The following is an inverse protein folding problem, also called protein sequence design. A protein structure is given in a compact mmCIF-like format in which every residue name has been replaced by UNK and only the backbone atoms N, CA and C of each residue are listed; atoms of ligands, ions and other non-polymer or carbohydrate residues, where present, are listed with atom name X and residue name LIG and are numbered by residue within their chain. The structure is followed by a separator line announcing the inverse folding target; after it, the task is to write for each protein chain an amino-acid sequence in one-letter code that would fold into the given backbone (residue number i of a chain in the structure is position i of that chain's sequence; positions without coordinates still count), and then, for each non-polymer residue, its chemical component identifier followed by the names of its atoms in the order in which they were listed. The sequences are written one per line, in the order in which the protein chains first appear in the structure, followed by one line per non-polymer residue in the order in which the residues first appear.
data_IF_894379111022
#
_entry.id   IF_894379111022
#
_cell.length_a   1.000
_cell.length_b   1.000
_cell.length_c   1.000
_cell.angle_alpha   90.00
_cell.angle_beta   90.00
_cell.angle_gamma   90.00
#
_symmetry.space_group_name_H-M   'P 1'
#
loop_
_entity.id
_entity.type
_entity.pdbx_description
1 polymer ?
#
# COMPACT_ATOMS: atom_id res chain seq x y z
N UNK A 1 8.43 -19.54 4.11
CA UNK A 1 6.92 -19.81 4.13
C UNK A 1 6.48 -20.68 2.77
N UNK A 2 5.75 -21.29 2.59
CA UNK A 2 5.31 -21.89 1.63
C UNK A 2 4.01 -21.66 1.20
N UNK A 3 3.97 -21.68 0.12
CA UNK A 3 2.67 -22.01 -0.46
C UNK A 3 2.11 -22.88 -2.14
N UNK A 4 0.95 -23.17 -2.46
CA UNK A 4 1.07 -24.19 -3.55
C UNK A 4 0.73 -23.39 -4.85
N UNK A 5 0.93 -23.60 -6.19
CA UNK A 5 0.78 -22.49 -7.02
C UNK A 5 0.52 -23.51 -7.91
N UNK A 6 -0.43 -23.41 -8.93
CA UNK A 6 -1.16 -24.23 -10.08
C UNK A 6 -0.58 -23.62 -11.28
N UNK A 7 -0.27 -24.15 -12.57
CA UNK A 7 -0.31 -23.17 -14.29
C UNK A 7 -1.45 -23.24 -14.59
N UNK A 8 -1.64 -22.09 -15.25
CA UNK A 8 -2.69 -21.88 -15.71
C UNK A 8 -1.92 -21.94 -17.32
N UNK A 9 -3.32 -22.24 -18.16
CA UNK A 9 -2.71 -22.01 -19.39
C UNK A 9 -4.07 -20.67 -20.07
N UNK A 10 -5.23 -20.51 -19.27
CA UNK A 10 -6.42 -19.76 -19.72
C UNK A 10 -5.84 -18.34 -19.07
N UNK A 11 -5.96 -17.19 -20.60
CA UNK A 11 -5.83 -15.96 -20.26
C UNK A 11 -6.78 -15.22 -20.63
N UNK A 12 -6.72 -13.84 -20.38
CA UNK A 12 -8.03 -12.86 -20.72
C UNK A 12 -8.57 -12.87 -19.30
N UNK A 13 -9.67 -11.87 -19.61
CA UNK A 13 -10.73 -11.07 -18.29
C UNK A 13 -12.11 -12.18 -17.92
N UNK A 14 -12.52 -12.63 -18.82
CA UNK A 14 -13.58 -13.64 -18.72
C UNK A 14 -12.96 -15.15 -18.32
N UNK A 15 -11.45 -15.54 -18.52
CA UNK A 15 -10.74 -17.03 -17.40
C UNK A 15 -10.69 -16.64 -15.82
N UNK A 16 -10.30 -15.16 -15.52
CA UNK A 16 -9.62 -15.04 -14.76
C UNK A 16 -11.00 -14.73 -13.64
N UNK A 17 -11.88 -14.35 -14.25
CA UNK A 17 -13.81 -13.86 -13.90
C UNK A 17 -14.10 -15.32 -13.50
N UNK A 18 -14.20 -16.42 -14.40
CA UNK A 18 -14.25 -17.61 -13.43
C UNK A 18 -13.55 -18.12 -12.00
N UNK A 19 -11.94 -18.47 -12.70
CA UNK A 19 -11.15 -18.69 -11.89
C UNK A 19 -11.59 -18.11 -10.15
N UNK A 20 -11.65 -16.85 -9.90
CA UNK A 20 -12.26 -15.72 -8.64
C UNK A 20 -13.79 -16.48 -8.34
N UNK A 21 -14.47 -16.67 -9.02
CA UNK A 21 -16.04 -17.64 -8.73
C UNK A 21 -15.18 -18.65 -8.15
N UNK A 22 -14.34 -19.27 -8.44
CA UNK A 22 -13.79 -20.36 -7.78
C UNK A 22 -12.82 -20.69 -6.85
N UNK A 23 -12.92 -19.22 -6.10
CA UNK A 23 -11.96 -18.97 -5.10
C UNK A 23 -10.46 -19.55 -5.25
N UNK A 24 -10.34 -18.88 -6.87
CA UNK A 24 -8.94 -18.83 -6.99
C UNK A 24 -8.49 -17.24 -7.50
N UNK A 25 -7.00 -17.23 -7.46
CA UNK A 25 -6.81 -16.06 -7.25
C UNK A 25 -5.60 -15.90 -8.16
N UNK A 26 -5.81 -15.80 -9.69
CA UNK A 26 -5.23 -15.34 -10.88
C UNK A 26 -3.51 -14.71 -10.22
N UNK A 27 -2.16 -15.20 -10.53
CA UNK A 27 -0.89 -14.47 -10.30
C UNK A 27 -0.22 -14.58 -11.77
N UNK A 28 0.53 -13.96 -11.77
CA UNK A 28 2.20 -14.57 -12.35
C UNK A 28 3.51 -14.59 -11.53
N UNK A 29 4.12 -15.20 -12.16
CA UNK A 29 5.71 -15.31 -11.84
C UNK A 29 6.32 -15.12 -12.69
N UNK A 30 7.08 -13.86 -12.54
CA UNK A 30 8.79 -13.80 -13.56
C UNK A 30 9.77 -13.20 -12.64
N UNK A 31 10.92 -12.87 -13.50
CA UNK A 31 12.22 -12.71 -13.19
C UNK A 31 13.16 -14.19 -13.59
N UNK A 32 14.39 -13.84 -13.43
CA UNK A 32 15.67 -14.67 -13.06
C UNK A 32 15.58 -15.40 -14.76
N UNK A 33 15.62 -14.44 -15.89
CA UNK A 33 15.57 -14.51 -17.42
C UNK A 33 14.72 -15.54 -17.64
N UNK A 34 13.62 -15.98 -16.69
CA UNK A 34 12.95 -17.20 -17.34
C UNK A 34 12.08 -16.35 -17.43
N UNK A 35 11.18 -16.94 -18.85
CA UNK A 35 9.70 -16.48 -19.60
C UNK A 35 8.56 -16.42 -17.91
N UNK A 36 7.43 -14.81 -18.04
CA UNK A 36 6.67 -15.31 -17.28
C UNK A 36 5.96 -16.36 -17.37
N UNK A 37 5.31 -16.77 -15.96
CA UNK A 37 4.62 -17.83 -15.74
C UNK A 37 3.39 -17.48 -15.24
N UNK A 38 2.27 -18.06 -15.83
CA UNK A 38 1.13 -17.83 -15.09
C UNK A 38 0.29 -18.50 -14.41
N UNK A 39 0.02 -18.40 -13.10
CA UNK A 39 -0.38 -19.47 -11.81
C UNK A 39 -1.79 -18.90 -11.39
N UNK A 40 -2.05 -19.80 -10.76
CA UNK A 40 -3.45 -19.37 -9.76
C UNK A 40 -3.20 -20.30 -8.50
N UNK A 41 -3.59 -19.57 -8.12
CA UNK A 41 -3.61 -19.76 -6.39
C UNK A 41 -4.89 -20.15 -5.94
N UNK A 42 -4.65 -20.22 -4.27
CA UNK A 42 -6.03 -20.75 -3.23
C UNK A 42 -6.29 -19.48 -3.08
N UNK A 43 -7.23 -18.85 -2.92
CA UNK A 43 -7.77 -17.48 -2.46
C UNK A 43 -7.73 -17.47 -0.87
N UNK A 44 -8.07 -18.51 -0.48
CA UNK A 44 -7.69 -18.66 1.21
C UNK A 44 -6.49 -18.83 1.91
N UNK A 45 -5.76 -19.95 1.03
CA UNK A 45 -4.63 -19.38 1.38
C UNK A 45 -3.43 -18.52 1.73
N UNK A 46 -3.63 -17.77 0.43
CA UNK A 46 -2.96 -16.29 0.09
C UNK A 46 -3.19 -15.30 0.78
N UNK A 47 -4.94 -15.14 1.16
CA UNK A 47 -5.67 -13.98 1.92
C UNK A 47 -4.97 -13.91 3.27
N UNK A 48 -4.79 -15.28 4.25
CA UNK A 48 -4.38 -15.35 5.18
C UNK A 48 -2.80 -14.56 5.74
N UNK A 49 -2.42 -15.30 4.17
CA UNK A 49 -0.92 -15.26 4.06
C UNK A 49 -0.70 -13.46 4.22
N UNK A 50 -1.32 -13.17 3.04
CA UNK A 50 -1.32 -11.78 3.02
C UNK A 50 -1.34 -10.55 4.47
N UNK A 51 -2.35 -10.94 5.32
CA UNK A 51 -2.48 -10.74 6.30
C UNK A 51 -0.78 -10.50 7.42
N UNK A 52 -0.10 -11.37 7.27
CA UNK A 52 1.33 -11.81 7.75
C UNK A 52 1.95 -10.25 7.27
N UNK A 53 3.24 -9.85 8.10
CA UNK A 53 4.02 -9.20 7.70
C UNK A 53 4.81 -9.32 7.07
N UNK A 54 5.30 -10.92 8.02
CA UNK A 54 6.10 -11.44 7.12
C UNK A 54 5.96 -12.37 5.52
N UNK A 55 5.69 -11.80 5.45
CA UNK A 55 4.54 -12.39 3.62
C UNK A 55 4.82 -11.37 2.92
N UNK A 56 5.09 -10.16 3.33
CA UNK A 56 5.95 -9.19 2.44
C UNK A 56 6.76 -8.93 2.35
N UNK A 57 7.47 -9.32 2.85
CA UNK A 57 9.07 -8.74 3.48
C UNK A 57 10.12 -9.73 3.37
N UNK A 58 9.71 -11.50 3.25
CA UNK A 58 10.22 -12.76 3.12
C UNK A 58 10.19 -12.92 1.59
N UNK A 59 11.31 -14.02 1.90
CA UNK A 59 11.40 -14.88 0.53
C UNK A 59 10.91 -15.90 1.02
N UNK A 60 9.22 -16.26 -0.21
CA UNK A 60 9.03 -17.26 0.10
C UNK A 60 8.97 -18.56 -0.96
N UNK A 61 9.00 -19.88 -0.28
CA UNK A 61 9.17 -21.16 -1.45
C UNK A 61 7.62 -21.52 -2.13
N UNK A 62 7.83 -21.18 -3.30
CA UNK A 62 6.66 -21.56 -4.07
C UNK A 62 6.34 -22.84 -4.64
N UNK A 63 5.70 -23.92 -4.50
CA UNK A 63 5.52 -25.10 -4.97
C UNK A 63 4.85 -25.51 -6.52
N UNK A 64 5.20 -24.82 -7.55
CA UNK A 64 4.93 -25.20 -8.53
C UNK A 64 5.20 -26.43 -9.28
N UNK A 65 4.10 -27.31 -9.41
CA UNK A 65 3.77 -28.70 -10.40
C UNK A 65 4.86 -29.01 -9.54
N UNK A 66 4.94 -29.30 -8.58
CA UNK A 66 6.02 -30.15 -7.45
C UNK A 66 7.57 -30.20 -7.83
N UNK A 67 8.10 -28.49 -8.34
CA UNK A 67 8.94 -28.03 -8.12
C UNK A 67 8.97 -26.97 -7.06
N UNK A 68 10.18 -26.78 -6.03
CA UNK A 68 10.41 -25.65 -5.58
C UNK A 68 10.81 -24.49 -5.76
N UNK A 69 9.92 -23.23 -6.12
CA UNK A 69 11.24 -21.86 -6.55
C UNK A 69 10.81 -20.73 -5.15
N UNK A 70 12.04 -20.18 -5.30
CA UNK A 70 12.55 -19.22 -4.52
C UNK A 70 11.49 -17.87 -4.93
N UNK A 71 10.75 -16.97 -4.21
CA UNK A 71 10.16 -16.32 -5.02
C UNK A 71 9.91 -15.14 -3.80
N UNK A 72 9.84 -13.76 -4.36
CA UNK A 72 9.11 -12.88 -3.72
C UNK A 72 7.83 -12.24 -3.82
N UNK A 73 7.42 -11.73 -2.67
CA UNK A 73 5.78 -11.10 -3.57
C UNK A 73 6.30 -9.77 -3.72
N UNK A 74 6.13 -9.34 -5.02
CA UNK A 74 6.29 -7.71 -5.62
C UNK A 74 5.17 -6.82 -5.45
N UNK A 75 3.73 -7.40 -6.17
CA UNK A 75 2.45 -6.81 -5.99
C UNK A 75 1.55 -7.55 -5.44
N UNK A 76 0.75 -6.88 -5.24
CA UNK A 76 -0.70 -7.43 -5.02
C UNK A 76 -1.92 -6.66 -4.71
N UNK A 77 -3.42 -7.17 -5.41
CA UNK A 77 -3.86 -6.20 -5.51
C UNK A 77 -5.84 -6.87 -5.01
N UNK A 78 -6.52 -5.87 -4.21
CA UNK A 78 -7.32 -6.52 -3.42
C UNK A 78 -8.26 -5.79 -4.06
N UNK A 79 -9.85 -6.56 -3.89
CA UNK A 79 -10.88 -5.86 -3.69
C UNK A 79 -11.22 -4.27 -2.98
N UNK A 80 -12.07 -3.84 -3.56
CA UNK A 80 -11.83 -2.23 -2.92
C UNK A 80 -12.83 -2.40 -1.34
N UNK A 81 -13.78 -3.14 -1.34
CA UNK A 81 -14.71 -3.54 -0.66
C UNK A 81 -15.02 -4.91 -0.40
N UNK A 82 -14.82 -5.86 -0.67
CA UNK A 82 -14.33 -7.41 -0.46
C UNK A 82 -13.37 -7.52 -0.01
N UNK A 83 -13.21 -8.59 0.77
CA UNK A 83 -11.95 -9.48 1.44
C UNK A 83 -11.68 -10.13 0.37
N UNK A 84 -11.22 -9.88 -0.65
CA UNK A 84 -11.03 -10.95 -1.49
C UNK A 84 -9.50 -10.56 -2.48
N UNK A 85 -8.74 -11.28 -2.78
CA UNK A 85 -7.25 -10.49 -3.40
C UNK A 85 -7.95 -11.19 -5.02
N UNK A 86 -7.46 -9.86 -5.71
CA UNK A 86 -7.87 -10.14 -7.63
C UNK A 86 -6.73 -10.75 -7.97
N UNK A 87 -5.18 -10.12 -7.78
CA UNK A 87 -4.02 -10.30 -8.49
C UNK A 87 -3.11 -10.43 -7.46
N UNK A 88 -1.69 -11.28 -7.51
CA UNK A 88 -0.64 -11.55 -6.85
C UNK A 88 0.45 -11.37 -7.75
N UNK A 89 1.20 -10.75 -7.80
CA UNK A 89 2.49 -10.83 -8.68
C UNK A 89 3.90 -10.96 -7.91
N UNK A 90 4.47 -12.13 -8.34
CA UNK A 90 5.56 -12.74 -7.95
C UNK A 90 7.15 -12.53 -8.63
N UNK A 91 8.28 -12.27 -8.08
CA UNK A 91 9.66 -12.09 -8.74
C UNK A 91 10.72 -13.35 -8.09
N UNK A 92 10.51 -13.98 -9.46
CA UNK A 92 11.79 -15.20 -8.87
C UNK A 92 13.20 -14.46 -8.52
N UNK A 93 13.31 -15.12 -7.82
CA UNK A 93 15.10 -14.64 -6.60
C UNK A 93 15.96 -15.96 -7.19
N UNK A 94 17.23 -14.89 -7.14
CA UNK A 94 18.43 -15.13 -6.94
C UNK A 94 19.16 -15.11 -6.15
N UNK A 95 19.64 -16.61 -5.14
CA UNK A 95 20.05 -16.51 -3.95
C UNK A 95 21.83 -15.57 -3.70
N UNK A 96 22.41 -15.36 -5.20
CA UNK A 96 23.28 -14.41 -5.31
C UNK A 96 22.90 -12.80 -6.14
N UNK A 97 21.85 -12.04 -6.22
CA UNK A 97 21.41 -11.35 -6.29
C UNK A 97 21.05 -10.51 -5.42
N UNK A 98 20.97 -8.58 -5.92
CA UNK A 98 20.34 -7.83 -5.33
C UNK A 98 19.18 -7.96 -5.17
N UNK A 99 18.01 -8.15 -4.17
CA UNK A 99 16.49 -7.88 -4.40
C UNK A 99 16.03 -6.35 -3.57
N UNK A 100 15.22 -6.07 -4.46
CA UNK A 100 14.69 -4.59 -3.90
C UNK A 100 13.15 -4.93 -3.51
N UNK A 101 13.08 -4.28 -1.72
CA UNK A 101 11.71 -4.97 -1.71
C UNK A 101 11.30 -3.88 -0.66
N UNK A 102 10.10 -3.74 -0.58
CA UNK A 102 9.60 -2.97 0.27
C UNK A 102 8.97 -3.90 1.91
N UNK A 103 9.82 -3.08 2.71
CA UNK A 103 10.22 -3.69 4.45
C UNK A 103 8.86 -2.50 4.87
N UNK A 104 8.09 -3.08 5.99
CA UNK A 104 7.08 -2.09 6.78
C UNK A 104 7.84 -1.70 8.01
N UNK A 105 7.48 -0.77 8.60
CA UNK A 105 8.36 -0.01 9.67
C UNK A 105 7.40 -0.20 11.13
N UNK A 106 8.10 -0.69 12.23
CA UNK A 106 7.58 -0.95 13.30
C UNK A 106 8.00 0.46 14.54
N UNK A 107 7.15 1.36 14.35
CA UNK A 107 7.28 2.81 15.28
C UNK A 107 7.49 1.97 16.40
N UNK A 108 8.16 2.31 17.51
CA UNK A 108 8.28 2.29 19.17
C UNK A 108 8.41 3.90 19.65
N UNK A 109 8.60 3.75 21.12
CA UNK A 109 8.47 5.12 21.93
C UNK A 109 7.94 6.26 21.81
N UNK A 110 6.90 6.78 20.37
CA UNK A 110 6.43 7.98 20.55
C UNK A 110 5.62 8.23 21.44
N UNK A 111 5.04 7.66 22.56
CA UNK A 111 4.67 8.46 23.81
C UNK A 111 5.65 8.78 24.75
N UNK A 112 6.88 8.33 24.44
CA UNK A 112 7.62 8.99 25.80
C UNK A 112 8.62 10.14 24.74
N UNK A 113 8.09 10.53 23.27
CA UNK A 113 8.92 11.15 23.25
C UNK A 113 8.78 12.79 23.69
N UNK A 114 9.63 13.88 23.51
CA UNK A 114 9.57 15.26 24.46
C UNK A 114 8.49 15.45 23.42
N UNK A 115 8.25 15.80 22.11
CA UNK A 115 7.04 16.26 21.50
C UNK A 115 5.77 15.91 21.71
N UNK A 116 5.60 14.74 22.48
CA UNK A 116 4.37 14.88 23.08
C UNK A 116 4.15 14.99 24.50
N UNK A 117 5.65 14.89 25.07
CA UNK A 117 4.70 15.10 26.38
C UNK A 117 5.33 16.52 27.01
N UNK A 118 6.06 17.56 26.53
CA UNK A 118 5.86 18.55 26.69
C UNK A 118 5.46 19.39 26.04
N UNK A 119 5.89 19.30 24.43
CA UNK A 119 4.30 20.70 23.40
C UNK A 119 3.32 20.21 22.95
N UNK A 120 3.10 18.34 23.85
CA UNK A 120 1.64 17.70 23.34
C UNK A 120 1.65 17.62 21.84
N UNK A 121 2.51 17.45 21.00
CA UNK A 121 1.94 17.48 20.25
C UNK A 121 1.67 16.25 19.66
N UNK A 122 1.19 15.88 18.13
CA UNK A 122 1.13 14.46 17.58
C UNK A 122 2.37 14.22 17.14
N UNK A 123 2.72 12.77 16.63
CA UNK A 123 3.47 12.03 15.59
C UNK A 123 2.90 11.63 14.29
N UNK A 124 2.85 12.33 12.83
CA UNK A 124 2.77 11.82 12.19
C UNK A 124 3.26 10.70 11.38
N UNK A 125 2.48 10.12 11.05
CA UNK A 125 3.67 8.92 10.13
C UNK A 125 3.39 9.24 8.66
N UNK A 126 4.55 9.24 8.34
CA UNK A 126 4.33 9.88 6.37
C UNK A 126 4.58 8.47 5.90
N UNK A 127 5.81 7.68 6.39
CA UNK A 127 5.80 6.58 5.71
C UNK A 127 5.46 4.94 6.08
N UNK A 128 4.78 4.37 5.98
CA UNK A 128 4.48 3.08 6.63
C UNK A 128 5.89 1.75 6.70
N UNK A 129 6.14 2.11 5.10
CA UNK A 129 7.16 1.18 4.68
C UNK A 129 8.24 1.83 3.39
N UNK A 130 9.38 1.32 3.51
CA UNK A 130 10.67 1.77 2.93
C UNK A 130 11.21 0.78 1.88
N UNK A 131 11.36 0.95 0.61
CA UNK A 131 11.88 0.32 -0.42
C UNK A 131 13.42 0.02 0.38
N UNK A 132 13.90 -0.87 0.49
CA UNK A 132 15.60 -1.43 0.90
C UNK A 132 16.16 -2.64 -0.54
N UNK A 133 17.27 -2.43 -0.69
CA UNK A 133 18.05 -3.44 -1.41
C UNK A 133 18.84 -4.01 -1.07
N UNK A 134 19.16 -5.20 -0.57
CA UNK A 134 19.72 -6.10 0.63
C UNK A 134 19.98 -7.84 -0.43
N UNK A 135 20.50 -8.49 0.05
CA UNK A 135 20.67 -9.83 -0.48
C UNK A 135 20.02 -10.50 0.03
N UNK A 136 18.82 -11.34 -0.56
CA UNK A 136 18.31 -12.37 -0.21
C UNK A 136 18.08 -12.82 1.18
N UNK A 137 19.34 -13.48 1.38
CA UNK A 137 20.23 -13.95 2.73
C UNK A 137 19.83 -12.61 4.30
N UNK A 138 19.33 -11.46 3.53
CA UNK A 138 20.14 -10.41 5.05
C UNK A 138 18.88 -9.78 4.66
N UNK A 139 17.95 -10.29 4.15
CA UNK A 139 16.41 -9.35 4.32
C UNK A 139 15.68 -9.31 5.59
N UNK A 140 15.28 -7.89 6.40
CA UNK A 140 14.67 -8.09 7.56
C UNK A 140 13.25 -7.95 7.08
N UNK A 141 12.33 -8.77 8.71
CA UNK A 141 10.87 -8.64 7.93
C UNK A 141 10.23 -7.47 8.51
N UNK A 142 11.30 -6.73 9.14
CA UNK A 142 10.44 -5.17 9.50
C UNK A 142 11.87 -4.37 9.86
N UNK A 143 11.63 -3.03 9.72
CA UNK A 143 13.02 -2.07 10.54
C UNK A 143 11.67 -1.51 11.79
N UNK A 144 12.81 -1.63 12.66
CA UNK A 144 12.20 -0.77 13.99
C UNK A 144 13.11 0.37 14.07
N UNK A 145 12.07 1.54 14.18
CA UNK A 145 11.98 3.15 14.21
C UNK A 145 11.99 3.72 15.57
N UNK A 146 12.56 4.12 16.56
CA UNK A 146 12.79 4.64 17.64
C UNK A 146 12.41 6.39 17.32
N UNK A 147 11.36 6.32 18.28
CA UNK A 147 10.41 7.49 18.31
C UNK A 147 10.80 8.75 19.58
N UNK A 148 11.83 7.88 20.30
CA UNK A 148 11.79 8.59 21.61
C UNK A 148 12.46 9.93 21.67
N UNK A 149 13.45 9.73 20.81
CA UNK A 149 14.14 11.52 20.23
C UNK A 149 13.42 12.57 20.03
N UNK A 150 12.98 12.36 19.64
CA UNK A 150 11.81 13.34 18.42
C UNK A 150 11.22 14.37 19.08
N UNK A 151 11.74 15.49 18.94
CA UNK A 151 11.00 16.51 19.49
C UNK A 151 10.19 17.79 17.85
N UNK A 152 9.75 18.69 18.63
CA UNK A 152 8.92 19.59 17.43
C UNK A 152 8.88 20.06 16.35
N UNK A 153 10.05 20.17 16.47
CA UNK A 153 10.89 20.75 14.77
C UNK A 153 11.47 19.31 14.42
N UNK A 154 11.67 18.46 14.87
CA UNK A 154 12.32 17.06 14.03
C UNK A 154 11.74 16.33 13.59
N UNK A 155 11.85 16.05 12.02
CA UNK A 155 11.15 15.25 10.97
C UNK A 155 12.81 14.38 11.14
N UNK A 156 12.09 12.95 11.23
CA UNK A 156 12.98 11.79 11.00
C UNK A 156 13.26 11.12 9.67
N UNK A 157 14.05 10.95 9.48
CA UNK A 157 14.50 10.11 7.92
C UNK A 157 14.91 9.32 7.95
N UNK A 158 14.99 8.25 6.60
CA UNK A 158 15.34 7.35 6.86
C UNK A 158 17.08 6.88 7.43
N UNK A 159 17.73 8.26 6.85
CA UNK A 159 19.16 8.13 7.20
C UNK A 159 19.49 7.85 8.64
N UNK A 160 18.79 8.77 9.45
CA UNK A 160 18.28 8.59 10.88
C UNK A 160 18.69 6.93 11.95
N UNK A 161 17.86 6.20 10.92
CA UNK A 161 17.58 4.40 11.09
C UNK A 161 18.56 3.83 10.98
N UNK A 162 18.83 3.32 12.44
CA UNK A 162 19.85 2.01 11.87
C UNK A 162 19.19 0.81 11.32
N UNK A 163 19.48 0.71 10.13
CA UNK A 163 19.22 -0.69 9.31
C UNK A 163 20.45 -1.88 9.51
N UNK A 164 19.56 -2.78 9.69
CA UNK A 164 20.61 -3.49 10.23
C UNK A 164 21.73 -4.15 8.41
N UNK A 165 22.45 -4.51 9.07
CA UNK A 165 23.52 -5.11 8.36
C UNK A 165 23.71 -6.06 7.03
N UNK A 166 23.77 -5.23 5.68
CA UNK A 166 23.64 -5.83 4.75
C UNK A 166 22.60 -4.72 3.72
N UNK A 167 21.87 -3.93 4.42
CA UNK A 167 20.57 -3.61 3.97
C UNK A 167 20.60 -1.88 2.90
N UNK A 168 20.48 -1.89 2.30
CA UNK A 168 20.90 -0.13 1.78
C UNK A 168 19.56 0.17 1.32
N UNK A 169 19.31 1.27 2.27
CA UNK A 169 17.80 2.38 1.26
C UNK A 169 17.81 3.04 0.37
N UNK A 170 17.09 2.80 -0.19
CA UNK A 170 16.71 3.42 -1.96
C UNK A 170 16.66 4.89 -1.99
N UNK A 171 15.63 5.16 -1.29
CA UNK A 171 15.53 6.78 -0.96
C UNK A 171 15.99 7.22 0.20
N UNK A 172 17.31 7.58 1.16
CA UNK A 172 18.04 7.82 2.26
C UNK A 172 17.42 9.01 2.41
N UNK A 173 16.58 10.00 2.06
CA UNK A 173 15.99 11.47 2.44
C UNK A 173 14.53 11.16 2.56
N UNK A 174 13.85 9.93 2.50
CA UNK A 174 12.42 9.99 2.60
C UNK A 174 12.04 10.06 3.85
N UNK A 175 11.23 11.27 4.19
CA UNK A 175 10.56 11.46 5.71
C UNK A 175 9.84 10.58 5.69
N UNK A 176 9.74 9.93 7.48
CA UNK A 176 9.20 8.97 7.94
C UNK A 176 8.01 9.04 8.68
N UNK A 177 8.47 10.47 9.60
CA UNK A 177 7.89 11.04 10.79
C UNK A 177 7.81 12.22 11.34
N UNK A 178 7.07 12.74 11.35
CA UNK A 178 7.08 14.29 11.43
C UNK A 178 6.15 14.57 12.70
N UNK A 179 5.85 15.78 13.39
CA UNK A 179 5.42 15.78 14.53
C UNK A 179 5.05 17.44 13.83
N UNK A 180 3.49 16.98 14.46
CA UNK A 180 2.27 18.18 14.15
C UNK A 180 1.75 18.74 15.81
N UNK A 181 2.62 19.97 16.21
CA UNK A 181 1.97 20.35 17.33
C UNK A 181 0.81 21.51 16.74
N UNK A 182 -0.30 21.43 17.75
CA UNK A 182 -1.40 21.87 17.91
C UNK A 182 -1.28 23.56 18.60
N UNK A 183 -0.81 24.40 17.74
CA UNK A 183 -0.80 25.74 18.24
C UNK A 183 -2.54 26.40 18.37
N UNK A 184 -3.08 26.65 20.07
CA UNK A 184 -4.41 26.94 19.58
C UNK A 184 -4.50 28.23 19.24
N UNK A 185 -3.79 29.04 18.61
CA UNK A 185 -4.25 30.57 17.68
C UNK A 185 -4.65 30.22 16.22
N UNK A 186 -4.58 28.82 16.21
CA UNK A 186 -5.33 28.74 14.47
C UNK A 186 -6.95 28.37 14.93
N UNK A 187 -7.21 28.45 15.92
CA UNK A 187 -8.70 27.93 15.89
C UNK A 187 -9.53 28.95 15.69
N UNK A 188 -9.07 30.14 16.74
CA UNK A 188 -9.72 31.83 16.13
C UNK A 188 -10.02 32.17 15.47
N UNK A 189 -9.41 31.85 14.18
CA UNK A 189 -9.34 32.82 13.07
C UNK A 189 -10.32 32.20 12.13
N UNK A 190 -11.05 31.50 12.07
CA UNK A 190 -12.57 30.56 11.59
C UNK A 190 -13.57 31.02 11.93
N UNK A 191 -13.60 31.84 12.74
CA UNK A 191 -15.42 31.96 13.06
C UNK A 191 -15.68 33.98 13.36
N UNK A 192 -15.40 34.54 12.17
CA UNK A 192 -16.02 35.45 12.04
C UNK A 192 -16.97 35.57 10.74
N UNK A 193 -18.97 35.40 11.34
CA UNK A 193 -19.88 35.70 10.41
C UNK A 193 -19.72 37.53 10.12
N UNK A 194 -19.57 36.99 8.44
CA UNK A 194 -20.37 38.37 7.81
C UNK A 194 -21.89 38.10 7.68
N UNK A 195 -22.31 38.69 8.69
CA UNK A 195 -23.42 39.59 8.93
C UNK A 195 -23.40 41.29 8.37
N UNK A 196 -24.49 41.08 6.75
CA UNK A 196 -25.32 41.97 6.85
C UNK A 196 -25.40 42.24 5.37
N UNK A 197 -26.79 42.28 4.91
CA UNK A 197 -27.03 43.20 4.58
C UNK A 197 -28.11 43.04 3.25
N UNK A 198 -29.30 42.98 3.58
CA UNK A 198 -30.59 43.47 2.08
C UNK A 198 -30.52 42.45 1.34
N UNK A 199 -31.79 41.68 1.18
CA UNK A 199 -32.52 42.17 0.26
C UNK A 199 -33.69 43.45 -0.15
N UNK A 200 -34.25 43.13 -1.34
CA UNK A 200 -35.36 42.64 -2.10
C UNK A 200 -35.10 42.78 -3.52
N UNK A 201 -36.59 42.05 -3.94
CA UNK A 201 -37.23 42.62 -4.59
C UNK A 201 -36.72 41.82 -6.42
N UNK A 202 -37.84 40.84 -6.89
CA UNK A 202 -38.79 40.99 -7.47
C UNK A 202 -38.49 40.64 -9.00
N UNK A 203 -39.23 39.56 -9.42
CA UNK A 203 -40.20 39.49 -10.60
C UNK A 203 -39.62 38.77 -11.84
N UNK A 204 -40.46 37.79 -11.97
CA UNK A 204 -41.44 37.47 -13.35
C UNK A 204 -40.80 35.71 -13.89
N UNK A 205 -41.44 34.81 -13.88
CA UNK A 205 -41.77 33.94 -14.63
C UNK A 205 -42.74 34.46 -15.38
N UNK A 206 -42.92 33.85 -17.10
CA UNK A 206 -43.36 32.79 -17.23
C UNK A 206 -42.81 31.97 -18.32
N UNK A 207 -43.03 30.66 -18.51
CA UNK A 207 -43.83 29.73 -19.46
C UNK A 207 -43.34 29.79 -21.21
N UNK A 208 -43.58 28.48 -21.37
CA UNK A 208 -43.90 27.98 -22.08
C UNK A 208 -42.83 26.49 -23.14
N UNK A 209 -43.57 25.63 -22.46
CA UNK A 209 -43.60 24.35 -23.67
C UNK A 209 -44.70 24.50 -24.86
N UNK A 210 -44.68 23.71 -25.67
CA UNK A 210 -44.19 22.91 -25.95
C UNK A 210 -44.02 22.42 -27.50
N UNK A 211 -44.40 21.00 -27.71
CA UNK A 211 -44.96 19.63 -28.90
C UNK A 211 -43.40 19.63 -30.22
N UNK A 212 -43.25 18.52 -30.52
CA UNK A 212 -43.54 17.25 -31.08
C UNK A 212 -43.48 17.27 -32.50
N UNK A 213 -43.25 16.48 -32.68
CA UNK A 213 -43.09 15.69 -34.51
C UNK A 213 -42.22 14.39 -34.34
N UNK A 214 -42.16 13.35 -34.18
CA UNK A 214 -42.48 12.39 -35.16
C UNK A 214 -41.76 12.44 -36.40
N UNK A 215 -41.66 10.89 -36.25
CA UNK A 215 -41.95 10.23 -37.82
C UNK A 215 -40.02 10.44 -38.57
N UNK A 216 -39.69 9.01 -38.73
CA UNK A 216 -39.72 7.78 -40.04
C UNK A 216 -38.85 7.07 -40.29
N UNK A 217 -38.30 6.37 -40.60
CA UNK A 217 -38.08 5.15 -41.23
C UNK A 217 -36.69 5.90 -42.35
N UNK A 218 -35.38 4.65 -41.84
CA UNK A 218 -35.52 3.28 -42.60
C UNK A 218 -34.55 2.42 -42.26
#
# INVERSE_FOLDING_TARGET
MNFTAVLRKEQGTSASRRLRRENKVPGIVYGNNVDATLIALDHNEIYYDLQKEKFHASILTMQLDGKDELVVLRAFQMHPYKPQVMHCDFQRVDPNAEVTMRVPLHFFGGENSPAVKIDKGFISHLAGAVEVASMPQNLPEFIDVDLSGMTSQTTLRISDVKLPEGVRAITPDLPIATVTVITEDTAAAAAAPAADGAAPAAAAAPAAAPAAGEAEKK
#
